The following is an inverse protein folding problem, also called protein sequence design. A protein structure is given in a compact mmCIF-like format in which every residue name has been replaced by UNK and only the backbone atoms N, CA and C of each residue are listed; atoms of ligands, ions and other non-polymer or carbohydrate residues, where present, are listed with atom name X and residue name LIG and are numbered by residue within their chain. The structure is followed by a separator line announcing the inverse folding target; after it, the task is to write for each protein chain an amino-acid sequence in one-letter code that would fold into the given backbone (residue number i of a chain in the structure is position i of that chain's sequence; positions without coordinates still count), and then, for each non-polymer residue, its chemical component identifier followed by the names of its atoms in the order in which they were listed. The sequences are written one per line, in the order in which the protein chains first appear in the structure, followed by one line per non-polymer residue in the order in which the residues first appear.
data_IF_029071224654
#
_entry.id   IF_029071224654
#
_cell.length_a   1.000
_cell.length_b   1.000
_cell.length_c   1.000
_cell.angle_alpha   90.00
_cell.angle_beta   90.00
_cell.angle_gamma   90.00
#
_symmetry.space_group_name_H-M   'P 1'
#
loop_
_entity.id
_entity.type
_entity.pdbx_description
1 polymer ?
#
# COMPACT_ATOMS: atom_id res chain seq x y z
N UNK A 1 1.94 25.50 -5.98
CA UNK A 1 3.42 25.05 -5.64
C UNK A 1 4.05 24.92 -7.03
N UNK A 2 5.13 25.46 -6.60
CA UNK A 2 6.34 24.96 -7.74
C UNK A 2 6.55 23.82 -7.90
N UNK A 3 6.92 23.21 -9.15
CA UNK A 3 7.41 21.95 -9.65
C UNK A 3 8.69 21.16 -8.98
N UNK A 4 9.28 21.77 -8.19
CA UNK A 4 10.38 21.38 -7.27
C UNK A 4 9.78 20.91 -6.21
N UNK A 5 8.79 21.36 -5.42
CA UNK A 5 8.20 21.29 -4.52
C UNK A 5 7.40 20.10 -4.68
N UNK A 6 6.47 19.93 -5.66
CA UNK A 6 5.51 18.85 -6.40
C UNK A 6 6.25 17.60 -6.04
N UNK A 7 7.91 17.79 -7.11
CA UNK A 7 8.38 16.35 -6.75
C UNK A 7 9.32 16.30 -5.50
N UNK A 8 9.60 17.27 -4.87
CA UNK A 8 9.90 16.33 -3.29
C UNK A 8 9.01 16.09 -2.60
N UNK A 9 7.58 16.37 -2.69
CA UNK A 9 6.72 16.20 -1.83
C UNK A 9 6.25 14.12 -2.63
N UNK A 10 6.36 14.60 -3.67
CA UNK A 10 6.25 13.34 -4.33
C UNK A 10 7.10 11.94 -3.86
N UNK A 11 8.36 12.04 -4.29
CA UNK A 11 9.63 11.62 -3.29
C UNK A 11 9.21 11.04 -1.86
N UNK A 12 8.68 12.20 -1.02
CA UNK A 12 8.64 11.70 0.69
C UNK A 12 7.32 11.09 0.46
N UNK A 13 6.21 10.93 -0.46
CA UNK A 13 4.90 10.23 -0.36
C UNK A 13 5.37 8.73 -0.66
N UNK A 14 6.24 8.59 -1.62
CA UNK A 14 6.21 7.00 -2.24
C UNK A 14 7.24 6.52 -0.77
N UNK A 15 8.43 7.65 -0.24
CA UNK A 15 9.29 6.76 0.40
C UNK A 15 8.49 6.23 1.67
N UNK A 16 7.51 7.14 2.47
CA UNK A 16 5.92 6.76 3.42
C UNK A 16 5.83 5.87 3.03
N UNK A 17 5.25 5.59 1.53
CA UNK A 17 4.46 4.36 0.99
C UNK A 17 5.58 3.04 1.27
N UNK A 18 6.69 3.50 1.07
CA UNK A 18 7.78 2.21 0.72
C UNK A 18 7.83 1.71 2.53
N UNK A 19 7.65 2.83 3.00
CA UNK A 19 8.42 2.19 4.41
C UNK A 19 6.90 1.98 5.61
N UNK A 20 5.74 2.07 4.91
CA UNK A 20 4.61 1.57 5.41
C UNK A 20 4.35 0.13 4.69
N UNK A 21 4.58 -0.45 3.62
CA UNK A 21 4.62 -1.59 3.12
C UNK A 21 6.04 -2.98 3.66
N UNK A 22 7.04 -1.89 4.30
CA UNK A 22 8.06 -3.19 4.85
C UNK A 22 7.55 -2.96 6.22
N UNK A 23 7.04 -1.96 7.03
CA UNK A 23 6.42 -2.24 8.44
C UNK A 23 5.31 -3.77 8.20
N UNK A 24 4.52 -3.36 7.15
CA UNK A 24 3.54 -4.24 6.84
C UNK A 24 3.78 -5.65 6.37
N UNK A 25 5.03 -6.02 5.66
CA UNK A 25 5.66 -7.19 5.15
C UNK A 25 6.34 -7.46 6.96
N UNK A 26 6.85 -7.03 7.73
CA UNK A 26 7.62 -7.25 8.88
C UNK A 26 6.29 -7.58 10.07
N UNK A 27 5.07 -7.38 9.76
CA UNK A 27 4.25 -7.67 11.01
C UNK A 27 3.60 -8.63 10.42
N UNK A 28 3.61 -9.06 9.01
CA UNK A 28 2.40 -10.25 8.49
C UNK A 28 3.77 -11.15 8.36
N UNK A 29 4.98 -10.96 8.14
CA UNK A 29 5.89 -12.41 8.32
C UNK A 29 6.18 -13.09 9.55
N UNK A 30 6.26 -12.14 10.83
CA UNK A 30 6.66 -12.19 12.17
C UNK A 30 5.54 -11.41 13.45
N UNK A 31 4.68 -11.52 12.61
CA UNK A 31 3.43 -10.53 13.77
C UNK A 31 3.35 -11.70 15.03
N UNK A 32 2.81 -12.98 14.27
CA UNK A 32 2.31 -13.62 15.61
C UNK A 32 3.71 -14.11 16.66
N UNK A 33 5.01 -14.38 16.11
CA UNK A 33 5.95 -14.61 16.25
C UNK A 33 6.40 -13.53 17.88
N UNK A 34 6.70 -12.25 17.01
CA UNK A 34 7.17 -10.86 17.42
C UNK A 34 6.06 -10.50 18.75
N UNK A 35 4.08 -10.63 18.71
CA UNK A 35 3.61 -10.05 19.15
C UNK A 35 2.24 -10.96 19.27
N UNK A 36 2.75 -11.97 20.47
CA UNK A 36 1.49 -13.24 20.36
C UNK A 36 0.15 -12.54 20.79
N UNK A 37 -0.10 -11.26 21.29
CA UNK A 37 -1.25 -10.63 21.98
C UNK A 37 -1.96 -10.27 20.31
N UNK A 38 -1.27 -10.32 19.56
CA UNK A 38 -1.88 -9.75 18.26
C UNK A 38 -3.15 -10.87 17.86
N UNK A 39 -4.19 -10.29 17.50
CA UNK A 39 -5.46 -11.43 17.16
C UNK A 39 -5.42 -11.61 15.24
N UNK A 40 -4.92 -13.16 15.86
CA UNK A 40 -4.24 -13.86 14.73
C UNK A 40 -5.64 -15.04 13.90
N UNK A 41 -6.69 -14.63 14.01
CA UNK A 41 -7.51 -15.26 13.87
C UNK A 41 -7.95 -15.51 11.74
N UNK A 42 -7.29 -14.19 11.76
CA UNK A 42 -7.21 -14.64 9.98
C UNK A 42 -6.02 -15.16 9.37
N UNK A 43 -5.03 -15.24 10.14
CA UNK A 43 -3.55 -15.41 9.74
C UNK A 43 -3.13 -16.97 9.62
N UNK A 44 -2.85 -16.63 8.23
CA UNK A 44 -2.05 -17.95 7.37
C UNK A 44 -0.82 -17.86 7.58
N UNK A 45 -0.26 -18.82 7.57
CA UNK A 45 1.61 -18.51 7.74
C UNK A 45 1.83 -18.70 6.70
N UNK A 46 1.43 -19.23 5.61
CA UNK A 46 1.60 -19.12 4.18
C UNK A 46 0.81 -18.17 3.56
N UNK A 47 -0.23 -17.71 3.21
CA UNK A 47 -0.25 -16.78 2.66
C UNK A 47 0.23 -15.58 3.25
N UNK A 48 0.20 -15.23 4.39
CA UNK A 48 1.29 -13.90 5.00
C UNK A 48 2.50 -14.21 4.84
N UNK A 49 3.20 -14.95 4.71
CA UNK A 49 4.23 -15.11 3.76
C UNK A 49 4.43 -14.54 2.44
N UNK A 50 3.59 -15.01 1.93
CA UNK A 50 3.21 -14.43 0.47
C UNK A 50 2.96 -13.13 0.45
N UNK A 51 2.03 -12.47 1.27
CA UNK A 51 1.77 -11.19 1.27
C UNK A 51 2.97 -10.30 1.96
N UNK A 52 3.82 -10.89 2.97
CA UNK A 52 5.40 -10.34 3.42
C UNK A 52 5.90 -9.81 2.34
N UNK A 53 6.19 -10.83 1.28
CA UNK A 53 7.09 -11.30 0.07
C UNK A 53 6.44 -9.93 -1.11
N UNK A 54 5.10 -10.00 -1.27
CA UNK A 54 4.49 -8.96 -2.40
C UNK A 54 5.04 -7.35 -1.60
N UNK A 55 4.44 -7.18 -0.44
CA UNK A 55 4.69 -5.64 0.40
C UNK A 55 6.55 -5.41 0.43
N UNK A 56 7.30 -6.27 0.56
CA UNK A 56 8.85 -6.35 -0.15
C UNK A 56 8.97 -5.74 -1.56
N UNK A 57 8.67 -6.60 -2.25
CA UNK A 57 8.93 -6.36 -3.60
C UNK A 57 7.98 -4.74 -3.83
N UNK A 58 6.64 -4.52 -3.25
CA UNK A 58 6.28 -3.53 -3.39
C UNK A 58 6.79 -2.22 -2.75
N UNK A 59 7.65 -2.53 -1.72
CA UNK A 59 8.38 -0.98 -1.04
C UNK A 59 9.72 -0.89 -2.02
N UNK A 60 9.87 -1.92 -2.80
CA UNK A 60 11.19 -1.92 -3.28
C UNK A 60 10.97 -0.93 -4.77
N UNK A 61 10.01 -1.37 -5.44
CA UNK A 61 9.06 -0.56 -6.28
C UNK A 61 9.37 1.05 -6.21
N UNK A 62 8.47 1.07 -5.14
CA UNK A 62 8.17 2.63 -4.19
C UNK A 62 9.42 2.87 -4.25
N UNK A 63 10.64 2.46 -3.57
CA UNK A 63 12.03 2.93 -3.93
C UNK A 63 12.82 3.16 -4.89
N UNK A 64 12.49 2.63 -5.64
CA UNK A 64 13.25 2.82 -7.52
C UNK A 64 12.67 4.22 -7.52
N UNK A 65 11.18 4.04 -7.72
CA UNK A 65 10.60 5.78 -8.53
C UNK A 65 10.66 6.93 -7.66
N UNK A 66 10.88 6.30 -6.41
CA UNK A 66 11.24 7.68 -5.35
C UNK A 66 13.16 8.24 -5.48
N UNK A 67 13.25 7.34 -6.07
CA UNK A 67 14.72 7.48 -6.10
C UNK A 67 14.95 8.75 -7.82
N UNK A 68 14.39 8.59 -8.93
CA UNK A 68 14.27 9.14 -9.72
C UNK A 68 12.58 8.97 -10.50
N UNK A 69 11.88 9.70 -9.88
CA UNK A 69 10.30 9.55 -10.86
C UNK A 69 9.77 9.89 -12.18
N UNK A 70 11.28 11.08 -12.06
CA UNK A 70 11.07 11.25 -13.75
C UNK A 70 11.42 10.63 -14.80
N UNK A 71 12.44 9.09 -14.21
CA UNK A 71 13.32 8.58 -15.15
C UNK A 71 12.45 7.27 -15.19
N UNK A 72 11.08 6.88 -13.77
CA UNK A 72 10.90 5.70 -14.05
C UNK A 72 9.05 6.18 -14.04
N UNK A 73 8.80 6.86 -14.61
CA UNK A 73 7.21 7.59 -15.03
C UNK A 73 5.91 6.62 -15.38
N UNK A 74 6.83 5.42 -16.08
CA UNK A 74 5.93 4.30 -16.38
C UNK A 74 5.48 3.15 -15.36
N UNK A 75 6.39 3.06 -14.34
CA UNK A 75 6.57 2.42 -12.93
C UNK A 75 5.71 3.14 -12.20
N UNK A 76 5.78 4.49 -12.38
CA UNK A 76 5.07 5.18 -11.62
C UNK A 76 3.35 5.30 -11.70
N UNK A 77 3.23 4.84 -12.97
CA UNK A 77 1.61 4.58 -14.06
C UNK A 77 1.30 3.51 -13.51
N UNK A 78 2.17 2.36 -13.30
CA UNK A 78 2.15 1.21 -13.17
C UNK A 78 1.75 1.38 -11.19
N UNK A 79 2.44 1.69 -10.69
CA UNK A 79 2.16 1.80 -9.42
C UNK A 79 0.44 2.89 -8.83
N UNK A 80 0.63 3.34 -9.65
CA UNK A 80 -0.74 4.16 -9.43
C UNK A 80 -1.83 3.75 -9.80
N UNK A 81 -2.04 3.00 -10.69
CA UNK A 81 -2.70 2.42 -11.30
C UNK A 81 -3.40 0.97 -10.58
N UNK A 82 -2.03 -0.02 -10.40
CA UNK A 82 -2.18 -1.22 -9.35
C UNK A 82 -2.69 -0.96 -7.90
N UNK A 83 -2.27 -0.15 -7.48
CA UNK A 83 -3.00 0.89 -6.50
C UNK A 83 -4.47 0.98 -6.03
N UNK A 84 -4.68 1.92 -6.93
CA UNK A 84 -6.41 2.12 -7.32
C UNK A 84 -6.98 0.83 -7.19
N UNK A 85 -6.82 -0.27 -7.96
CA UNK A 85 -7.15 -1.29 -8.47
C UNK A 85 -7.07 -2.32 -6.80
N UNK A 86 -6.13 -2.37 -6.09
CA UNK A 86 -6.30 -2.80 -5.13
C UNK A 86 -7.03 -2.12 -3.55
N UNK A 87 -6.98 -0.49 -4.04
CA UNK A 87 -8.00 -0.02 -3.04
C UNK A 87 -9.37 -0.30 -3.19
N UNK A 88 -9.91 -0.69 -4.77
CA UNK A 88 -11.48 -0.99 -4.45
C UNK A 88 -11.36 -2.46 -4.54
N UNK A 89 -10.67 -3.39 -4.41
CA UNK A 89 -11.01 -4.44 -4.40
C UNK A 89 -10.46 -4.85 -2.82
N UNK A 90 -10.02 -3.97 -2.05
CA UNK A 90 -10.01 -4.14 -0.74
C UNK A 90 -11.53 -3.83 0.09
N UNK A 91 -11.89 -2.74 -0.62
CA UNK A 91 -13.63 -2.15 -0.02
C UNK A 91 -14.40 -3.43 -0.52
N UNK A 92 -14.12 -3.93 -1.82
CA UNK A 92 -15.24 -5.20 -2.19
C UNK A 92 -15.43 -6.51 -1.53
N UNK A 93 -14.53 -6.48 -0.87
CA UNK A 93 -13.71 -7.45 -0.10
C UNK A 93 -14.86 -7.90 1.02
N UNK A 94 -15.17 -6.85 1.56
CA UNK A 94 -16.27 -6.47 2.71
C UNK A 94 -17.93 -7.00 2.44
N UNK A 95 -18.25 -7.22 1.37
CA UNK A 95 -19.09 -8.18 0.25
C UNK A 95 -18.83 -9.65 0.17
N UNK A 96 -18.29 -10.09 0.39
CA UNK A 96 -17.41 -11.29 0.29
C UNK A 96 -17.04 -12.07 1.37
N UNK A 97 -16.51 -11.65 2.45
CA UNK A 97 -16.02 -11.96 4.12
C UNK A 97 -17.37 -11.52 5.22
N UNK A 98 -17.57 -12.63 5.41
CA UNK A 98 -18.05 -12.41 7.13
C UNK A 98 -17.39 -12.69 8.13
N UNK A 99 -16.70 -11.27 8.28
CA UNK A 99 -15.94 -10.85 9.14
C UNK A 99 -16.51 -11.00 10.41
N UNK A 100 -17.37 -11.08 11.20
CA UNK A 100 -18.46 -11.48 12.12
C UNK A 100 -17.86 -12.67 12.47
N UNK A 101 -18.56 -13.74 11.47
CA UNK A 101 -18.64 -15.56 11.67
C UNK A 101 -17.36 -15.78 11.99
N UNK A 102 -16.24 -15.13 11.37
CA UNK A 102 -14.60 -15.23 11.29
C UNK A 102 -14.49 -15.29 12.89
N UNK A 103 -15.16 -14.57 13.36
CA UNK A 103 -14.96 -13.84 14.86
C UNK A 103 -13.97 -12.45 15.00
N UNK A 104 -13.39 -11.85 13.90
CA UNK A 104 -13.09 -10.99 13.32
C UNK A 104 -13.63 -9.36 13.18
N UNK A 105 -14.69 -8.56 13.90
CA UNK A 105 -15.83 -8.05 13.33
C UNK A 105 -14.65 -6.87 13.24
N UNK A 106 -13.63 -6.37 13.78
CA UNK A 106 -12.60 -5.76 14.25
C UNK A 106 -12.10 -5.18 12.44
N UNK A 107 -11.99 -6.35 11.37
CA UNK A 107 -10.88 -6.27 10.54
C UNK A 107 -11.92 -5.72 9.23
N UNK A 108 -13.54 -5.33 9.86
CA UNK A 108 -14.42 -5.11 8.69
C UNK A 108 -14.30 -3.57 8.42
N UNK A 109 -14.00 -2.90 9.62
CA UNK A 109 -14.00 -1.56 9.91
C UNK A 109 -12.23 -1.60 9.18
N UNK A 110 -11.25 -2.20 9.77
CA UNK A 110 -9.72 -2.32 9.03
C UNK A 110 -9.45 -2.09 7.64
N UNK A 111 -9.97 -2.83 6.72
CA UNK A 111 -10.26 -3.10 5.09
C UNK A 111 -10.48 -1.70 4.66
N UNK A 112 -12.21 -1.22 5.22
CA UNK A 112 -12.86 -0.67 4.51
C UNK A 112 -11.76 0.89 4.66
N UNK A 113 -10.99 1.04 5.95
CA UNK A 113 -9.86 2.00 6.61
C UNK A 113 -8.65 2.25 5.08
N UNK A 114 -8.04 0.75 5.02
CA UNK A 114 -7.05 0.55 4.32
C UNK A 114 -7.67 0.98 2.43
N UNK A 115 -8.66 0.28 2.22
CA UNK A 115 -9.07 0.69 1.15
C UNK A 115 -9.43 2.43 0.85
N UNK A 116 -9.73 3.07 1.67
CA UNK A 116 -10.07 4.31 1.50
C UNK A 116 -8.69 5.76 1.62
N UNK A 117 -7.89 4.94 2.68
CA UNK A 117 -6.22 5.61 2.82
C UNK A 117 -5.54 5.37 1.45
N UNK A 118 -5.58 4.13 0.82
CA UNK A 118 -5.19 3.66 -0.42
C UNK A 118 -5.74 4.84 -1.70
N UNK A 119 -6.87 4.77 -1.51
CA UNK A 119 -7.65 6.20 -2.45
C UNK A 119 -6.76 7.94 -2.15
N UNK A 120 -6.88 7.45 -1.24
CA UNK A 120 -6.34 9.03 -0.87
C UNK A 120 -4.71 9.42 -1.58
N UNK A 121 -3.87 8.17 -1.26
CA UNK A 121 -2.50 8.06 -1.44
C UNK A 121 -2.59 8.51 -2.74
N UNK A 122 -3.60 7.22 -3.76
CA UNK A 122 -3.82 7.31 -4.99
C UNK A 122 -3.38 8.89 -5.42
N UNK A 123 -4.63 9.79 -4.97
CA UNK A 123 -5.11 10.66 -5.57
C UNK A 123 -4.08 11.54 -4.89
N UNK A 124 -3.14 11.25 -3.88
CA UNK A 124 -2.00 12.14 -4.05
C UNK A 124 -0.97 11.81 -4.78
N UNK A 125 -0.92 11.07 -5.06
CA UNK A 125 0.20 10.45 -5.96
C UNK A 125 -0.15 10.61 -7.81
N UNK A 126 -1.36 10.78 -8.10
CA UNK A 126 -1.72 11.69 -9.50
C UNK A 126 -1.86 13.09 -9.31
N UNK A 127 -1.87 13.74 -8.36
CA UNK A 127 -1.89 14.89 -7.79
C UNK A 127 -0.54 16.07 -8.06
N UNK A 128 0.01 15.02 -7.94
CA UNK A 128 1.86 15.50 -7.26
C UNK A 128 2.41 14.67 -8.99
N UNK A 129 2.24 13.73 -9.72
CA UNK A 129 2.37 13.75 -10.99
C UNK A 129 3.33 14.65 -12.02
N UNK A 130 4.25 14.34 -12.41
CA UNK A 130 5.23 15.23 -12.72
C UNK A 130 4.61 15.46 -14.45
N UNK A 131 3.90 16.00 -14.49
CA UNK A 131 3.32 16.25 -15.43
C UNK A 131 4.35 16.94 -17.01
N UNK A 132 4.70 17.96 -16.63
CA UNK A 132 5.77 18.75 -16.62
C UNK A 132 6.90 18.60 -18.03
N UNK A 133 7.29 17.20 -17.32
CA UNK A 133 8.51 16.59 -18.16
C UNK A 133 8.19 15.41 -19.25
N UNK A 134 6.45 15.49 -19.27
CA UNK A 134 5.81 14.71 -20.57
C UNK A 134 5.85 15.21 -22.03
N UNK A 135 6.47 16.15 -22.15
CA UNK A 135 6.82 17.08 -23.42
C UNK A 135 8.05 17.60 -23.19
#
# INVERSE_FOLDING_TARGET
MNSQTKLKLLKAGLYIGAAYYLVGAFVHYFGLTLFPWFEGKLYVQYQDTIIALVAVILAYFLVVVARDPIKNLDMLKAIIVSAFIASIFSILIIWKIDFLSLGAPAKKLQTITEGILGLIFVSALIWLYPKKYLN
#
